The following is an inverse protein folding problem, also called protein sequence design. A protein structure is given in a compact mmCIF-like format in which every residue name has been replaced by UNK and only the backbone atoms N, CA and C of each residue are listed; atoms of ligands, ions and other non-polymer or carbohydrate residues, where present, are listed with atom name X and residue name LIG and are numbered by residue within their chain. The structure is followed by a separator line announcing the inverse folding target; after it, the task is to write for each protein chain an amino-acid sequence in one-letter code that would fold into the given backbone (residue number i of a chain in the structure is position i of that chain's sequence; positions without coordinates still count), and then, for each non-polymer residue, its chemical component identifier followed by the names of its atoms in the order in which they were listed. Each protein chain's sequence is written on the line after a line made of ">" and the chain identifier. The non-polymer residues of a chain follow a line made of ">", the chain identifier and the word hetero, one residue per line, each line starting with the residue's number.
data_IF_303929717237
#
_entry.id   IF_303929717237
#
_cell.length_a   1.000
_cell.length_b   1.000
_cell.length_c   1.000
_cell.angle_alpha   90.00
_cell.angle_beta   90.00
_cell.angle_gamma   90.00
#
_symmetry.space_group_name_H-M   'P 1'
#
loop_
_entity.id
_entity.type
_entity.pdbx_description
1 polymer ?
#
# COMPACT_ATOMS: atom_id res chain seq x y z
N UNK A 1 26.18 -69.92 24.92
CA UNK A 1 27.09 -68.31 25.54
C UNK A 1 26.29 -66.99 25.36
N UNK A 2 26.11 -66.56 26.02
CA UNK A 2 27.03 -65.14 27.07
C UNK A 2 27.81 -64.41 26.33
N UNK A 3 28.20 -63.61 26.27
CA UNK A 3 27.46 -62.05 26.96
C UNK A 3 28.19 -60.79 26.63
N UNK A 4 27.77 -60.15 26.42
CA UNK A 4 26.90 -58.70 27.53
C UNK A 4 25.84 -58.25 26.34
N UNK A 5 24.97 -57.46 26.48
CA UNK A 5 24.90 -56.05 27.38
C UNK A 5 25.84 -54.86 27.19
N UNK A 6 25.00 -53.52 27.43
CA UNK A 6 25.70 -52.50 27.36
C UNK A 6 24.86 -52.07 26.13
N UNK A 7 25.11 -50.35 25.60
CA UNK A 7 24.58 -49.60 26.61
C UNK A 7 23.22 -48.47 25.68
N UNK A 8 22.28 -48.00 26.49
CA UNK A 8 21.80 -46.82 26.34
C UNK A 8 21.82 -45.19 27.07
N UNK A 9 22.47 -44.76 26.09
CA UNK A 9 21.93 -43.13 26.70
C UNK A 9 21.47 -42.45 26.42
N UNK A 10 20.09 -42.07 26.74
CA UNK A 10 18.50 -41.45 26.50
C UNK A 10 19.44 -39.55 26.76
N UNK A 11 19.10 -38.73 25.88
CA UNK A 11 19.63 -37.19 25.52
C UNK A 11 18.70 -36.66 25.04
N UNK A 12 17.63 -35.99 25.55
CA UNK A 12 16.28 -35.23 25.18
C UNK A 12 16.72 -34.17 24.79
N UNK A 13 17.74 -33.43 23.11
CA UNK A 13 17.53 -32.01 23.29
C UNK A 13 17.42 -31.89 21.47
N UNK A 14 17.11 -32.77 20.70
CA UNK A 14 17.57 -32.06 18.80
C UNK A 14 15.52 -31.72 18.30
N UNK A 15 14.77 -32.41 19.09
CA UNK A 15 13.32 -31.71 18.81
C UNK A 15 13.42 -29.91 18.54
N UNK A 16 13.70 -29.31 19.36
CA UNK A 16 14.08 -27.66 19.06
C UNK A 16 14.57 -27.28 17.82
N UNK A 17 16.08 -27.67 18.22
CA UNK A 17 16.39 -27.60 17.25
C UNK A 17 16.29 -27.76 15.41
N UNK A 18 15.80 -28.94 15.54
CA UNK A 18 15.26 -29.77 13.96
C UNK A 18 14.65 -29.02 13.61
N UNK A 19 13.39 -28.32 14.61
CA UNK A 19 11.90 -27.61 14.11
C UNK A 19 12.17 -26.65 13.68
N UNK A 20 13.71 -25.77 14.62
CA UNK A 20 14.19 -24.26 13.97
C UNK A 20 15.54 -24.81 12.83
N UNK A 21 15.53 -25.91 12.45
CA UNK A 21 16.34 -25.90 10.95
C UNK A 21 15.28 -26.50 9.75
N UNK A 22 14.22 -26.88 10.34
CA UNK A 22 12.58 -27.47 8.82
C UNK A 22 12.27 -25.85 9.00
N UNK A 23 11.95 -25.25 10.14
CA UNK A 23 11.56 -24.02 9.83
C UNK A 23 12.59 -22.79 9.04
N UNK A 24 13.39 -22.90 9.18
CA UNK A 24 14.84 -22.24 8.48
C UNK A 24 15.07 -22.65 7.17
N UNK A 25 14.41 -24.20 6.88
CA UNK A 25 14.85 -24.60 5.23
C UNK A 25 13.05 -23.97 4.53
N UNK A 26 12.28 -24.54 4.97
CA UNK A 26 10.96 -24.44 4.92
C UNK A 26 10.55 -22.77 4.51
N UNK A 27 11.42 -21.80 5.42
CA UNK A 27 11.03 -20.19 4.76
C UNK A 27 12.13 -20.09 3.80
N UNK A 28 13.75 -20.84 3.88
CA UNK A 28 14.60 -20.58 3.03
C UNK A 28 14.00 -20.92 1.17
N UNK A 29 13.28 -21.86 1.80
CA UNK A 29 12.74 -22.75 0.27
C UNK A 29 11.46 -21.97 -0.56
N UNK A 30 10.43 -21.29 0.66
CA UNK A 30 9.50 -20.11 -0.14
C UNK A 30 10.12 -19.12 -0.27
N UNK A 31 11.54 -18.31 0.10
CA UNK A 31 12.17 -17.46 -0.16
C UNK A 31 12.73 -17.47 -1.81
N UNK A 32 13.04 -18.52 -1.90
CA UNK A 32 14.24 -18.60 -3.14
C UNK A 32 13.78 -18.97 -4.90
N UNK A 33 12.10 -19.74 -4.68
CA UNK A 33 12.20 -20.73 -5.74
C UNK A 33 11.88 -19.47 -7.01
N UNK A 34 11.58 -18.56 -6.60
CA UNK A 34 10.72 -17.66 -7.85
C UNK A 34 11.49 -16.26 -8.10
N UNK A 35 11.70 -15.41 -6.75
CA UNK A 35 12.36 -14.14 -6.91
C UNK A 35 13.62 -14.17 -6.01
N UNK A 36 14.68 -13.51 -6.15
CA UNK A 36 15.55 -13.57 -5.36
C UNK A 36 14.94 -13.32 -4.10
N UNK A 37 16.03 -13.53 -2.88
CA UNK A 37 15.53 -13.56 -1.12
C UNK A 37 15.79 -12.25 -1.24
N UNK A 38 16.46 -11.81 -1.31
CA UNK A 38 16.19 -10.01 -0.89
C UNK A 38 15.02 -8.89 -1.83
N UNK A 39 14.30 -9.39 -2.60
CA UNK A 39 13.48 -8.78 -3.60
C UNK A 39 12.66 -9.34 -2.46
N UNK A 40 11.86 -10.67 -2.12
CA UNK A 40 10.69 -11.03 -1.08
C UNK A 40 11.13 -10.07 0.31
N UNK A 41 12.44 -10.34 0.49
CA UNK A 41 12.27 -9.83 2.15
C UNK A 41 12.65 -8.36 1.84
N UNK A 42 12.51 -7.48 1.16
CA UNK A 42 12.44 -6.06 0.62
C UNK A 42 10.88 -5.66 0.39
N UNK A 43 10.53 -6.58 -0.13
CA UNK A 43 8.48 -6.67 -0.08
C UNK A 43 8.35 -6.72 1.44
N UNK A 44 8.51 -7.91 2.21
CA UNK A 44 7.70 -8.57 3.70
C UNK A 44 7.96 -7.95 4.33
N UNK A 45 9.25 -7.10 4.90
CA UNK A 45 9.45 -6.57 6.09
C UNK A 45 9.06 -5.25 6.52
N UNK A 46 8.87 -4.48 5.26
CA UNK A 46 8.36 -2.95 5.43
C UNK A 46 6.75 -3.45 5.42
N UNK A 47 6.20 -4.14 4.72
CA UNK A 47 4.39 -3.96 4.83
C UNK A 47 4.45 -4.79 6.27
N UNK A 48 5.11 -5.70 6.46
CA UNK A 48 4.64 -6.46 7.90
C UNK A 48 5.01 -5.89 8.93
N UNK A 49 6.27 -5.15 9.11
CA UNK A 49 6.28 -3.59 10.31
C UNK A 49 5.29 -2.78 10.00
N UNK A 50 4.71 -2.23 8.42
CA UNK A 50 3.29 -1.28 8.62
C UNK A 50 1.93 -1.68 9.39
N UNK A 51 2.22 -2.80 8.99
CA UNK A 51 0.88 -3.86 9.20
C UNK A 51 0.74 -3.97 11.17
N UNK A 52 2.18 -4.32 11.49
CA UNK A 52 2.37 -4.45 13.19
C UNK A 52 2.29 -2.73 13.40
N UNK A 53 2.82 -1.71 13.19
CA UNK A 53 2.27 -0.53 13.36
C UNK A 53 0.80 0.06 13.11
N UNK A 54 0.44 0.27 12.11
CA UNK A 54 -1.30 0.09 12.10
C UNK A 54 -2.11 -0.70 13.35
N UNK A 55 -1.56 -1.96 13.37
CA UNK A 55 -2.36 -2.94 14.99
C UNK A 55 -1.78 -2.37 15.97
N UNK A 56 -0.64 -1.80 16.41
CA UNK A 56 -0.18 -1.42 17.94
C UNK A 56 -1.02 0.41 17.81
N UNK A 57 -1.61 1.38 16.87
CA UNK A 57 -2.48 2.53 16.91
C UNK A 57 -3.60 2.07 16.61
N UNK A 58 -4.23 1.10 16.51
CA UNK A 58 -5.54 0.69 16.16
C UNK A 58 -6.48 1.09 17.05
N UNK A 59 -6.14 0.79 18.01
CA UNK A 59 -6.99 1.38 19.49
C UNK A 59 -7.19 2.52 19.58
N UNK A 60 -5.97 3.43 19.54
CA UNK A 60 -6.33 5.13 19.63
C UNK A 60 -6.60 5.39 18.45
N UNK A 61 -6.29 4.97 17.58
CA UNK A 61 -7.01 5.54 16.01
C UNK A 61 -8.81 5.61 16.10
N UNK A 62 -9.14 4.33 16.68
CA UNK A 62 -10.58 3.81 16.47
C UNK A 62 -11.44 4.89 17.39
N UNK A 63 -10.74 4.79 18.92
CA UNK A 63 -11.34 5.71 19.95
C UNK A 63 -11.47 7.43 19.14
N UNK A 64 -10.43 7.74 18.68
CA UNK A 64 -10.41 9.47 17.99
C UNK A 64 -11.28 8.89 17.38
N UNK A 65 -11.68 8.30 16.28
CA UNK A 65 -13.03 8.37 15.02
C UNK A 65 -14.29 8.18 15.49
N UNK A 66 -14.39 7.21 16.41
CA UNK A 66 -15.82 7.14 17.13
C UNK A 66 -15.81 8.42 17.95
N UNK A 67 -15.09 9.66 18.31
CA UNK A 67 -15.49 10.52 19.31
C UNK A 67 -15.43 11.56 17.92
N UNK A 68 -15.05 12.10 17.15
CA UNK A 68 -14.79 12.68 15.93
C UNK A 68 -15.60 12.47 14.80
N UNK A 69 -16.91 11.48 14.87
CA UNK A 69 -17.47 11.20 13.67
C UNK A 69 -17.74 11.60 12.68
N UNK A 70 -16.57 11.73 12.19
CA UNK A 70 -15.92 11.68 10.69
C UNK A 70 -16.40 10.44 10.06
N UNK A 71 -17.63 10.24 9.71
CA UNK A 71 -17.88 8.72 8.82
C UNK A 71 -16.67 8.54 7.29
N UNK A 72 -16.71 9.49 6.74
CA UNK A 72 -15.86 9.07 6.11
C UNK A 72 -14.10 8.50 6.08
N UNK A 73 -13.79 9.49 7.25
CA UNK A 73 -12.65 9.15 8.11
C UNK A 73 -12.43 7.05 8.34
N UNK A 74 -13.82 6.97 9.17
CA UNK A 74 -13.83 5.68 9.80
C UNK A 74 -13.92 4.59 8.00
N UNK A 75 -14.72 5.09 7.13
CA UNK A 75 -14.42 4.59 5.98
C UNK A 75 -12.85 4.24 5.66
N UNK A 76 -11.90 5.45 4.66
CA UNK A 76 -10.73 5.61 4.45
C UNK A 76 -9.84 4.66 5.49
N UNK A 77 -10.26 4.51 7.01
CA UNK A 77 -9.43 3.64 7.78
C UNK A 77 -9.60 2.33 7.81
N UNK A 78 -10.77 1.92 7.44
CA UNK A 78 -11.25 0.44 7.35
C UNK A 78 -10.64 -0.12 5.84
N UNK A 79 -10.36 0.45 4.92
CA UNK A 79 -9.95 0.26 3.26
C UNK A 79 -8.55 0.53 3.37
N UNK A 80 -7.69 1.22 3.83
CA UNK A 80 -6.39 1.11 4.21
C UNK A 80 -5.89 0.38 5.14
N UNK A 81 -6.81 -0.82 6.22
CA UNK A 81 -6.62 -1.75 6.83
C UNK A 81 -6.82 -2.95 6.19
N UNK A 82 -7.85 -2.94 5.07
CA UNK A 82 -8.60 -3.86 3.73
C UNK A 82 -7.19 -3.77 2.93
N UNK A 83 -6.78 -2.62 2.30
CA UNK A 83 -5.84 -3.10 1.61
C UNK A 83 -4.41 -3.19 1.80
N UNK A 84 -4.36 -3.04 3.10
CA UNK A 84 -2.87 -3.42 3.28
C UNK A 84 -3.08 -4.79 3.68
N UNK A 85 -3.72 -5.41 4.48
CA UNK A 85 -4.30 -6.98 4.77
C UNK A 85 -3.55 -7.54 3.12
N UNK A 86 -4.51 -7.08 2.11
CA UNK A 86 -3.92 -7.50 1.00
C UNK A 86 -3.07 -7.62 0.17
N UNK A 87 -2.55 -6.33 0.00
CA UNK A 87 -1.08 -5.92 -0.05
C UNK A 87 0.01 -7.25 0.90
N UNK A 88 -0.35 -7.24 2.17
CA UNK A 88 0.44 -8.04 2.88
C UNK A 88 0.24 -9.87 2.43
N UNK A 89 -0.63 -10.10 2.32
CA UNK A 89 -1.00 -11.45 1.26
C UNK A 89 -0.46 -11.39 0.21
N UNK A 90 -0.10 -10.42 -0.56
CA UNK A 90 0.42 -10.36 -1.97
C UNK A 90 2.03 -10.51 -2.18
N UNK A 91 2.54 -9.80 -1.30
CA UNK A 91 4.03 -9.96 -0.76
C UNK A 91 3.81 -11.78 0.13
N UNK A 92 3.66 -11.89 1.24
CA UNK A 92 3.72 -13.47 1.31
C UNK A 92 3.54 -14.28 0.11
N UNK A 93 2.49 -14.58 -0.54
CA UNK A 93 1.75 -15.34 -1.55
C UNK A 93 2.69 -15.29 -3.02
N UNK A 94 4.38 -14.59 -3.06
CA UNK A 94 4.63 -14.48 -4.11
C UNK A 94 5.19 -15.95 -4.98
N UNK A 95 5.75 -16.78 -3.74
CA UNK A 95 5.78 -18.04 -4.53
C UNK A 95 4.51 -18.81 -5.17
N UNK A 96 3.45 -17.76 -5.36
CA UNK A 96 2.26 -18.73 -6.30
C UNK A 96 2.50 -18.23 -7.30
N UNK A 97 3.22 -17.17 -8.24
CA UNK A 97 3.56 -16.66 -9.49
C UNK A 97 4.19 -17.65 -10.04
N UNK A 98 5.03 -18.81 -9.61
CA UNK A 98 6.01 -19.46 -10.13
C UNK A 98 5.03 -20.75 -9.78
N UNK A 99 3.97 -21.15 -8.60
CA UNK A 99 3.31 -22.48 -8.73
C UNK A 99 2.62 -22.89 -10.14
N UNK A 100 2.95 -23.63 -10.70
CA UNK A 100 2.16 -24.32 -11.53
C UNK A 100 0.94 -24.40 -11.13
N UNK A 101 -0.17 -24.16 -11.67
CA UNK A 101 -1.96 -24.27 -11.48
C UNK A 101 -2.30 -23.43 -10.23
N UNK A 102 -1.53 -22.32 -9.73
CA UNK A 102 -1.92 -21.35 -8.64
C UNK A 102 -2.43 -19.90 -9.61
N UNK A 103 -2.17 -20.24 -10.84
CA UNK A 103 -2.62 -18.92 -11.60
C UNK A 103 -3.39 -18.22 -11.63
N UNK A 104 -4.51 -18.72 -11.12
CA UNK A 104 -5.71 -18.12 -11.15
C UNK A 104 -5.91 -17.22 -9.93
N UNK A 105 -5.37 -17.91 -9.12
CA UNK A 105 -5.80 -17.60 -7.17
C UNK A 105 -4.40 -16.12 -7.47
N UNK A 106 -3.05 -16.68 -7.90
CA UNK A 106 -2.21 -15.76 -8.32
C UNK A 106 -2.98 -14.49 -8.85
N UNK A 107 -3.46 -14.45 -10.07
CA UNK A 107 -4.31 -13.34 -10.57
C UNK A 107 -5.42 -12.52 -10.16
N UNK A 108 -6.03 -13.37 -9.33
CA UNK A 108 -7.00 -12.68 -8.63
C UNK A 108 -7.04 -12.08 -7.30
N UNK A 109 -5.99 -12.80 -6.57
CA UNK A 109 -4.89 -11.67 -5.48
C UNK A 109 -4.50 -10.34 -5.93
N UNK A 110 -3.96 -10.40 -7.09
CA UNK A 110 -2.65 -9.20 -8.60
C UNK A 110 -3.65 -8.02 -8.44
N UNK A 111 -4.69 -8.56 -8.87
CA UNK A 111 -5.94 -7.74 -9.27
C UNK A 111 -6.52 -7.21 -8.10
N UNK A 112 -7.27 -7.57 -7.01
CA UNK A 112 -7.32 -7.17 -6.06
C UNK A 112 -6.77 -6.51 -4.73
N UNK A 113 -5.21 -6.57 -5.21
CA UNK A 113 -4.04 -5.84 -4.48
C UNK A 113 -4.14 -4.91 -5.20
N UNK A 114 -4.28 -4.40 -6.22
CA UNK A 114 -3.75 -3.62 -7.44
C UNK A 114 -4.46 -2.31 -7.48
N UNK A 115 -5.86 -3.31 -7.53
CA UNK A 115 -7.15 -2.31 -7.77
C UNK A 115 -7.48 -1.52 -6.30
N UNK A 116 -7.38 -2.30 -5.30
CA UNK A 116 -7.09 -1.91 -3.83
C UNK A 116 -6.38 -0.35 -3.54
N UNK A 117 -4.80 -0.83 -3.97
CA UNK A 117 -3.76 0.02 -3.56
C UNK A 117 -4.53 1.63 -4.92
N UNK A 118 -4.77 1.01 -5.79
CA UNK A 118 -5.06 2.47 -6.97
C UNK A 118 -6.09 2.98 -6.40
N UNK A 119 -7.27 2.24 -5.96
CA UNK A 119 -8.34 3.07 -5.73
C UNK A 119 -8.24 4.18 -4.47
N UNK A 120 -7.10 3.68 -3.18
CA UNK A 120 -7.04 4.84 -2.29
C UNK A 120 -5.76 5.95 -3.08
N UNK A 121 -4.94 5.67 -4.21
CA UNK A 121 -4.33 6.42 -5.21
C UNK A 121 -5.62 7.69 -5.10
N UNK A 122 -6.15 7.11 -5.75
CA UNK A 122 -7.05 8.13 -7.12
C UNK A 122 -8.32 9.05 -6.02
N UNK A 123 -8.65 7.84 -5.24
CA UNK A 123 -9.82 8.81 -4.04
C UNK A 123 -9.15 9.66 -2.96
N UNK A 124 -7.93 9.15 -2.13
CA UNK A 124 -7.22 10.60 -2.14
C UNK A 124 -6.32 11.59 -2.35
N UNK A 125 -5.91 11.19 -3.90
CA UNK A 125 -5.81 12.45 -4.46
C UNK A 125 -6.96 13.27 -5.25
N UNK A 126 -8.20 12.86 -5.15
CA UNK A 126 -9.31 13.60 -5.54
C UNK A 126 -9.52 14.51 -4.10
N UNK A 127 -9.73 13.51 -2.94
CA UNK A 127 -10.68 14.67 -2.32
C UNK A 127 -9.02 15.48 -1.30
N UNK A 128 -7.70 15.40 -1.97
CA UNK A 128 -7.07 16.48 -1.43
C UNK A 128 -6.72 17.66 -1.85
N UNK A 129 -7.13 17.48 -3.54
CA UNK A 129 -7.47 18.54 -4.19
C UNK A 129 -8.15 19.42 -4.01
N UNK A 130 -9.43 18.86 -3.39
CA UNK A 130 -10.86 20.12 -3.07
C UNK A 130 -10.32 20.87 -2.63
N UNK A 131 -10.25 20.28 -1.20
CA UNK A 131 -8.80 21.49 0.24
C UNK A 131 -10.32 21.45 0.60
N UNK A 132 -9.97 23.06 1.77
CA UNK A 132 -11.22 23.27 2.52
C UNK A 132 -12.69 23.28 2.14
N UNK A 133 -13.15 23.35 0.89
CA UNK A 133 -14.21 23.63 0.08
C UNK A 133 -14.90 22.54 0.31
N UNK A 134 -14.47 21.50 0.63
CA UNK A 134 -15.07 20.03 0.60
C UNK A 134 -15.51 19.28 1.54
N UNK A 135 -15.40 19.91 2.82
CA UNK A 135 -15.88 19.14 4.42
C UNK A 135 -17.11 19.06 4.33
N UNK A 136 -18.16 19.54 3.29
CA UNK A 136 -19.14 18.27 3.55
C UNK A 136 -19.02 16.77 2.74
N UNK A 137 -19.54 15.88 3.99
CA UNK A 137 -19.97 14.50 3.47
C UNK A 137 -20.30 14.29 2.31
N UNK A 138 -21.20 15.05 1.61
CA UNK A 138 -22.09 14.25 0.16
C UNK A 138 -20.86 14.49 -0.70
N UNK A 139 -20.08 15.82 -0.88
CA UNK A 139 -18.43 16.45 -1.71
C UNK A 139 -17.95 14.92 -1.38
N UNK A 140 -17.84 14.82 -0.41
CA UNK A 140 -16.47 13.28 -0.07
C UNK A 140 -17.46 12.17 -0.53
N UNK A 141 -18.56 11.90 -0.55
CA UNK A 141 -19.09 10.81 -0.82
C UNK A 141 -19.20 10.53 -2.49
N UNK A 142 -19.12 11.41 -3.64
CA UNK A 142 -19.28 12.09 -4.55
C UNK A 142 -17.70 11.76 -5.26
N UNK A 143 -17.15 12.20 -4.62
CA UNK A 143 -15.70 12.07 -4.82
C UNK A 143 -15.14 10.57 -5.13
N UNK A 144 -15.64 9.71 -3.63
CA UNK A 144 -15.45 8.58 -3.86
C UNK A 144 -15.86 7.19 -4.33
N UNK A 145 -17.40 7.77 -5.00
CA UNK A 145 -17.99 6.98 -5.64
C UNK A 145 -17.37 7.21 -6.97
N UNK A 146 -16.78 8.29 -7.25
CA UNK A 146 -16.33 8.85 -9.25
C UNK A 146 -14.92 7.85 -9.03
N UNK A 147 -13.88 7.79 -7.63
CA UNK A 147 -12.63 6.71 -8.14
C UNK A 147 -13.72 5.71 -8.13
N UNK A 148 -14.71 4.95 -7.71
CA UNK A 148 -15.13 3.93 -7.90
C UNK A 148 -15.32 3.31 -8.74
N UNK A 149 -15.98 4.28 -9.55
CA UNK A 149 -16.22 3.75 -11.08
C UNK A 149 -15.36 3.90 -12.21
N UNK A 150 -14.67 4.26 -11.60
CA UNK A 150 -12.76 4.89 -12.48
C UNK A 150 -12.41 3.34 -12.40
N UNK A 151 -12.04 2.99 -10.97
CA UNK A 151 -11.31 1.82 -10.38
C UNK A 151 -12.11 0.42 -11.09
N UNK A 152 -13.42 0.47 -10.99
CA UNK A 152 -14.18 -0.52 -11.33
C UNK A 152 -14.31 -0.62 -13.27
N UNK A 153 -14.37 0.53 -13.83
CA UNK A 153 -13.81 0.08 -15.09
C UNK A 153 -11.71 -0.10 -15.40
N UNK A 154 -11.32 0.00 -15.07
CA UNK A 154 -9.90 -0.44 -14.69
C UNK A 154 -9.85 -2.03 -14.96
N UNK A 155 -10.63 -2.41 -13.38
CA UNK A 155 -10.59 -3.39 -12.75
C UNK A 155 -11.46 -4.38 -13.85
N UNK A 156 -12.70 -4.04 -14.55
CA UNK A 156 -13.33 -4.73 -15.47
C UNK A 156 -12.37 -5.17 -16.77
N UNK A 157 -11.62 -3.77 -17.60
CA UNK A 157 -10.38 -3.94 -18.40
C UNK A 157 -9.65 -4.79 -18.36
N UNK A 158 -9.15 -4.96 -17.10
CA UNK A 158 -8.03 -5.65 -16.43
C UNK A 158 -8.32 -6.90 -16.45
N UNK A 159 -9.93 -8.06 -15.66
CA UNK A 159 -10.26 -8.53 -15.69
C UNK A 159 -10.81 -9.27 -16.86
N UNK A 160 -10.73 -8.96 -18.26
CA UNK A 160 -11.20 -9.20 -19.82
C UNK A 160 -10.24 -9.40 -20.40
N UNK A 161 -8.83 -8.58 -20.12
CA UNK A 161 -7.29 -8.90 -20.61
C UNK A 161 -6.93 -10.50 -19.82
N UNK A 162 -7.09 -10.41 -18.61
CA UNK A 162 -6.24 -11.48 -18.24
C UNK A 162 -7.08 -13.01 -17.92
N UNK A 163 -8.69 -12.98 -18.05
CA UNK A 163 -9.47 -14.01 -18.08
C UNK A 163 -10.43 -14.34 -19.44
N UNK A 164 -10.23 -13.33 -19.97
CA UNK A 164 -11.02 -13.74 -21.23
C UNK A 164 -10.21 -13.91 -22.65
N UNK A 165 -8.79 -13.19 -22.65
CA UNK A 165 -8.14 -12.68 -23.64
C UNK A 165 -7.08 -13.76 -22.78
N UNK A 166 -6.79 -14.38 -22.42
CA UNK A 166 -5.95 -15.35 -21.73
C UNK A 166 -4.01 -14.25 -21.21
N UNK A 167 -4.06 -13.20 -21.14
CA UNK A 167 -3.04 -13.09 -21.15
C UNK A 167 -2.25 -12.52 -19.31
N UNK A 168 -0.92 -13.19 -19.54
CA UNK A 168 -0.36 -13.20 -18.37
C UNK A 168 -0.05 -11.65 -17.67
N UNK A 169 -0.85 -11.01 -17.36
CA UNK A 169 -0.81 -9.51 -16.69
C UNK A 169 0.54 -9.36 -15.57
N UNK A 170 0.21 -10.74 -14.65
CA UNK A 170 1.29 -10.90 -13.42
C UNK A 170 2.40 -11.95 -13.57
N UNK A 171 2.08 -12.65 -14.46
CA UNK A 171 2.70 -13.36 -14.57
C UNK A 171 4.51 -13.58 -15.43
N UNK A 172 5.47 -13.51 -15.24
CA UNK A 172 6.56 -12.69 -15.64
C UNK A 172 7.26 -13.51 -17.16
N UNK A 173 7.16 -14.75 -17.44
CA UNK A 173 7.53 -15.41 -17.85
C UNK A 173 7.43 -15.26 -19.57
N UNK A 174 6.55 -14.48 -20.14
CA UNK A 174 6.40 -13.86 -21.51
C UNK A 174 6.98 -12.82 -22.14
N UNK A 175 7.58 -12.40 -23.36
CA UNK A 175 8.00 -11.74 -24.13
C UNK A 175 6.81 -10.60 -24.45
N UNK A 176 5.48 -11.01 -23.80
CA UNK A 176 4.64 -10.28 -24.67
C UNK A 176 4.25 -8.87 -25.01
N UNK A 177 4.55 -8.11 -26.39
CA UNK A 177 4.71 -6.91 -26.32
C UNK A 177 3.33 -6.00 -25.86
N UNK A 178 2.34 -7.02 -25.56
CA UNK A 178 1.08 -6.43 -25.43
C UNK A 178 0.83 -6.08 -24.50
N UNK A 179 1.41 -7.08 -23.06
CA UNK A 179 1.29 -6.75 -21.71
C UNK A 179 2.23 -5.33 -21.61
N UNK A 180 3.29 -5.41 -22.21
CA UNK A 180 4.51 -4.09 -21.80
C UNK A 180 3.59 -3.14 -22.16
N UNK A 181 2.91 -2.99 -23.45
CA UNK A 181 2.01 -2.31 -24.13
C UNK A 181 0.99 -1.90 -23.60
N UNK A 182 0.24 -2.19 -22.54
CA UNK A 182 -0.85 -2.16 -21.44
C UNK A 182 -0.48 -1.61 -20.48
N UNK A 183 0.50 -1.85 -19.63
CA UNK A 183 1.40 -1.51 -18.89
C UNK A 183 1.96 0.19 -18.93
N UNK A 184 2.52 -0.04 -20.22
CA UNK A 184 3.00 1.36 -20.19
C UNK A 184 1.90 2.51 -20.43
N UNK A 185 0.57 2.07 -21.29
CA UNK A 185 -0.27 3.10 -21.37
C UNK A 185 -0.85 3.20 -19.91
N UNK A 186 -0.91 2.43 -18.81
CA UNK A 186 -1.61 2.54 -17.67
C UNK A 186 -0.63 3.40 -16.85
N UNK A 187 0.68 3.04 -16.71
CA UNK A 187 1.62 3.79 -16.26
C UNK A 187 1.94 5.69 -16.84
N UNK A 188 1.99 5.18 -17.93
CA UNK A 188 1.90 7.16 -18.82
C UNK A 188 0.80 7.73 -18.29
N UNK A 189 -0.81 7.13 -18.38
CA UNK A 189 -1.57 8.43 -17.73
C UNK A 189 -1.51 8.65 -16.27
N UNK A 190 -1.36 7.76 -15.63
CA UNK A 190 -0.79 8.09 -13.80
C UNK A 190 0.41 9.17 -13.73
N UNK A 191 1.46 8.83 -14.34
CA UNK A 191 2.38 9.83 -14.69
C UNK A 191 2.19 11.24 -15.40
N UNK A 192 1.07 10.96 -16.28
CA UNK A 192 0.59 12.29 -16.81
C UNK A 192 -0.35 12.89 -16.14
N UNK A 193 -1.04 12.06 -14.69
CA UNK A 193 -2.22 12.60 -13.97
C UNK A 193 -1.24 13.47 -13.00
N UNK A 194 -0.18 12.86 -12.19
CA UNK A 194 0.96 13.38 -10.95
C UNK A 194 1.53 14.79 -11.50
N UNK A 195 2.07 14.27 -13.11
CA UNK A 195 2.83 15.74 -13.73
C UNK A 195 1.89 17.19 -13.75
N UNK A 196 0.81 16.86 -14.53
CA UNK A 196 -0.57 17.99 -14.31
C UNK A 196 -0.26 18.48 -12.97
N UNK A 197 -0.46 17.76 -11.86
CA UNK A 197 -0.75 18.35 -10.23
C UNK A 197 0.76 19.20 -9.77
N UNK A 198 1.52 18.57 -10.53
CA UNK A 198 3.22 19.63 -10.30
C UNK A 198 3.22 20.71 -11.19
N UNK A 199 2.70 20.59 -12.08
CA UNK A 199 2.98 21.28 -12.98
C UNK A 199 1.61 22.60 -12.84
N UNK A 200 0.12 22.18 -12.30
CA UNK A 200 -0.60 23.09 -11.68
C UNK A 200 0.03 24.17 -10.43
N UNK A 201 0.45 23.27 -9.66
CA UNK A 201 2.17 23.72 -8.25
C UNK A 201 2.55 25.15 -9.09
N UNK A 202 3.42 24.72 -9.75
CA UNK A 202 4.03 25.96 -10.75
C UNK A 202 4.01 27.04 -11.37
N UNK A 203 2.45 26.65 -11.85
CA UNK A 203 1.83 27.75 -12.99
C UNK A 203 0.76 28.37 -11.53
N UNK A 204 -0.17 29.91 -12.45
CA UNK A 204 -1.21 30.67 -11.53
C UNK A 204 -1.84 29.75 -11.45
N UNK A 205 -2.11 28.58 -11.07
CA UNK A 205 -3.45 28.00 -10.69
C UNK A 205 -3.27 27.02 -9.17
N UNK A 206 -2.06 27.09 -8.69
CA UNK A 206 -1.97 27.07 -7.26
C UNK A 206 -2.67 27.42 -6.24
N UNK A 207 -3.37 28.26 -6.31
CA UNK A 207 -4.16 28.28 -5.29
C UNK A 207 -5.74 27.66 -5.40
N UNK A 208 -5.35 26.65 -5.84
CA UNK A 208 -6.46 25.96 -5.85
C UNK A 208 -5.82 24.29 -5.07
N UNK A 209 -5.04 24.37 -5.09
CA UNK A 209 -4.10 23.26 -4.53
C UNK A 209 -3.89 23.44 -2.93
N UNK A 210 -3.71 22.25 -2.49
CA UNK A 210 -3.58 22.47 -0.50
C UNK A 210 -2.09 23.15 -0.57
N UNK A 211 -2.45 23.87 0.50
CA UNK A 211 -0.91 24.57 1.13
C UNK A 211 -0.30 23.66 1.52
N UNK A 212 -0.02 22.57 2.12
CA UNK A 212 0.39 21.31 2.97
C UNK A 212 1.56 21.21 2.42
N UNK A 213 2.90 21.14 2.81
CA UNK A 213 4.25 20.63 1.64
C UNK A 213 3.91 18.94 1.76
N UNK A 214 3.74 18.01 2.61
CA UNK A 214 3.74 16.77 2.93
C UNK A 214 2.66 16.52 1.54
N UNK A 215 1.90 17.41 0.76
CA UNK A 215 0.69 16.53 -0.18
C UNK A 215 2.22 16.25 -1.53
N UNK A 216 2.82 17.88 -1.70
CA UNK A 216 3.74 17.47 -2.80
C UNK A 216 4.87 16.49 -2.79
N UNK A 217 5.25 16.33 -1.48
CA UNK A 217 6.02 15.81 -1.23
C UNK A 217 5.63 14.26 -1.81
N UNK A 218 4.20 13.67 -1.42
CA UNK A 218 3.72 12.17 -2.22
C UNK A 218 3.66 12.65 -3.08
N UNK A 219 3.27 13.67 -4.09
CA UNK A 219 3.14 13.65 -5.71
C UNK A 219 3.88 13.84 -6.09
N UNK A 220 5.50 14.15 -5.50
CA UNK A 220 6.79 14.08 -6.05
C UNK A 220 7.07 12.54 -6.01
N UNK A 221 7.13 12.05 -5.08
CA UNK A 221 7.56 10.39 -4.89
C UNK A 221 6.59 9.55 -5.88
N UNK A 222 5.35 9.81 -5.64
CA UNK A 222 4.43 9.39 -6.70
C UNK A 222 4.95 8.89 -8.54
N UNK A 223 5.17 10.22 -8.71
CA UNK A 223 5.47 11.00 -10.01
C UNK A 223 6.75 9.85 -10.38
N UNK A 224 7.84 10.23 -9.30
CA UNK A 224 8.73 9.61 -9.51
C UNK A 224 9.02 7.96 -9.65
N UNK A 225 8.43 7.25 -8.73
CA UNK A 225 8.04 5.69 -9.02
C UNK A 225 7.17 5.59 -10.32
N UNK A 226 5.94 6.23 -10.63
CA UNK A 226 5.81 5.90 -11.64
C UNK A 226 6.03 6.34 -13.16
N UNK A 227 7.30 7.32 -13.18
CA UNK A 227 7.98 7.57 -14.04
C UNK A 227 9.32 6.70 -14.33
N UNK A 228 9.65 5.82 -13.45
CA UNK A 228 10.65 5.12 -13.30
C UNK A 228 10.02 3.62 -13.85
N UNK A 229 9.13 3.17 -13.51
CA UNK A 229 7.59 2.26 -13.73
C UNK A 229 7.58 2.08 -15.27
N UNK A 230 7.44 3.35 -15.80
CA UNK A 230 7.20 3.75 -17.39
C UNK A 230 8.46 3.89 -18.30
N UNK A 231 9.53 4.19 -17.51
CA UNK A 231 10.54 3.87 -18.55
C UNK A 231 10.97 2.21 -18.50
N UNK A 232 10.88 1.39 -17.31
CA UNK A 232 11.22 0.23 -17.22
C UNK A 232 10.27 -0.43 -18.37
N UNK A 233 8.99 -0.03 -18.39
CA UNK A 233 8.15 -0.77 -19.34
C UNK A 233 8.61 -0.42 -21.01
N UNK A 234 8.47 0.80 -21.35
CA UNK A 234 9.16 0.94 -22.22
C UNK A 234 10.61 0.40 -22.56
N UNK A 235 11.26 0.58 -22.20
CA UNK A 235 12.73 -0.56 -22.16
C UNK A 235 12.28 -1.88 -22.63
N UNK A 236 11.02 -2.68 -21.51
CA UNK A 236 10.83 -4.00 -21.41
C UNK A 236 10.33 -4.16 -23.19
N UNK A 237 9.19 -3.02 -23.70
CA UNK A 237 9.14 -3.14 -24.97
C UNK A 237 9.54 -3.30 -26.25
N UNK A 238 10.57 -2.63 -25.88
CA UNK A 238 11.90 -2.55 -27.02
C UNK A 238 12.83 -3.70 -26.47
N UNK A 239 12.72 -4.67 -25.42
CA UNK A 239 13.68 -6.11 -25.14
C UNK A 239 14.79 -6.15 -24.44
N UNK A 240 15.09 -4.68 -23.98
CA UNK A 240 16.43 -4.17 -22.66
C UNK A 240 15.91 -4.69 -21.80
N UNK A 241 16.78 -5.79 -21.21
CA UNK A 241 16.18 -6.59 -19.85
C UNK A 241 16.36 -5.82 -18.76
N UNK A 242 17.49 -4.42 -19.08
CA UNK A 242 17.32 -3.36 -17.53
C UNK A 242 16.46 -3.08 -17.38
N UNK A 243 15.53 -2.90 -17.96
CA UNK A 243 13.83 -2.60 -17.76
C UNK A 243 13.10 -3.35 -16.46
N UNK A 244 13.30 -4.92 -16.99
CA UNK A 244 13.24 -5.97 -15.84
C UNK A 244 13.04 -5.68 -14.19
N UNK A 245 14.56 -4.97 -14.32
CA UNK A 245 15.17 -4.48 -13.17
C UNK A 245 14.52 -3.60 -12.44
N UNK A 246 14.29 -2.67 -13.10
CA UNK A 246 13.81 -1.02 -13.11
C UNK A 246 12.26 -1.13 -13.03
N UNK A 247 11.64 -2.43 -13.82
CA UNK A 247 10.05 -2.23 -12.84
C UNK A 247 10.34 -3.42 -11.86
N UNK A 248 11.21 -4.38 -11.72
CA UNK A 248 11.12 -4.92 -10.50
C UNK A 248 11.45 -3.73 -8.97
N UNK A 249 12.23 -2.98 -9.19
CA UNK A 249 12.86 -2.06 -8.14
C UNK A 249 11.40 -1.07 -7.80
N UNK A 250 10.56 -0.42 -8.84
CA UNK A 250 9.82 0.27 -8.66
C UNK A 250 8.44 -0.71 -8.27
N UNK A 251 8.44 -2.13 -7.90
CA UNK A 251 7.27 -2.61 -8.13
C UNK A 251 7.77 -2.59 -6.55
N UNK A 252 9.14 -3.41 -6.12
CA UNK A 252 9.37 -3.26 -4.23
C UNK A 252 8.78 -1.72 -3.53
N UNK A 253 9.85 -0.44 -4.75
CA UNK A 253 9.00 0.61 -3.67
C UNK A 253 7.61 1.12 -3.63
N UNK A 254 6.85 0.64 -4.61
CA UNK A 254 5.55 0.70 -4.66
C UNK A 254 4.89 -0.01 -3.22
N UNK A 255 4.83 -1.71 -3.38
CA UNK A 255 4.12 -2.06 -2.65
C UNK A 255 4.80 -2.27 -0.72
N UNK A 256 5.95 -1.72 -0.78
CA UNK A 256 6.60 -1.70 0.54
C UNK A 256 6.55 -0.72 1.17
N UNK A 257 6.22 0.97 0.34
CA UNK A 257 6.27 2.67 0.69
C UNK A 257 5.07 2.73 0.69
N UNK A 258 4.02 2.83 -0.94
CA UNK A 258 3.53 3.08 -0.50
C UNK A 258 2.01 4.09 0.12
N UNK A 259 1.54 2.45 1.27
CA UNK A 259 0.53 2.35 2.35
C UNK A 259 1.37 3.08 3.76
N UNK A 260 2.61 2.75 3.62
CA UNK A 260 3.53 4.42 4.90
C UNK A 260 3.15 5.51 4.18
N UNK A 261 3.78 6.02 2.99
CA UNK A 261 3.80 7.12 2.72
C UNK A 261 2.38 7.66 2.93
N UNK A 262 0.92 7.06 2.29
CA UNK A 262 -0.38 7.74 2.28
C UNK A 262 -0.60 7.61 4.23
N UNK A 263 -0.01 6.68 4.97
CA UNK A 263 -0.92 7.17 6.53
C UNK A 263 -0.20 8.43 6.92
N UNK A 264 1.68 8.40 6.43
CA UNK A 264 2.25 9.44 6.69
C UNK A 264 1.67 11.01 6.64
N UNK A 265 1.26 11.11 4.79
CA UNK A 265 0.83 12.30 4.32
C UNK A 265 -0.49 12.95 4.52
N UNK A 266 -1.37 11.81 5.46
CA UNK A 266 -3.24 11.93 5.15
C UNK A 266 -3.47 11.91 6.69
N UNK A 267 -2.99 10.72 7.24
CA UNK A 267 -4.21 9.97 8.40
C UNK A 267 -2.87 10.56 9.63
N UNK A 268 -1.95 10.44 9.79
CA UNK A 268 -1.54 11.41 10.79
C UNK A 268 -1.20 12.21 11.09
N UNK A 269 -1.62 13.28 9.91
CA UNK A 269 -2.01 14.99 9.64
C UNK A 269 -3.40 15.35 10.72
N UNK A 270 -4.24 14.17 9.81
CA UNK A 270 -5.86 14.52 10.55
C UNK A 270 -5.54 13.95 11.82
N UNK A 271 -5.25 12.86 12.45
CA UNK A 271 -5.24 11.94 13.73
C UNK A 271 -4.41 13.69 14.91
N UNK A 272 -4.03 14.17 14.31
CA UNK A 272 -2.62 15.61 15.07
C UNK A 272 -4.12 16.90 14.93
N UNK A 273 -4.37 16.74 13.96
CA UNK A 273 -5.98 17.99 13.78
C UNK A 273 -6.35 17.70 14.76
N UNK A 274 -7.36 16.12 15.00
CA UNK A 274 -8.31 15.77 15.62
C UNK A 274 -7.88 16.31 17.54
N UNK A 275 -6.87 15.46 17.87
CA UNK A 275 -6.10 15.80 19.04
C UNK A 275 -5.82 17.69 19.70
N UNK A 276 -5.61 18.27 18.43
CA UNK A 276 -5.47 19.64 18.73
C UNK A 276 -6.79 20.56 19.08
N UNK A 277 -7.61 19.60 18.39
CA UNK A 277 -9.57 20.07 18.15
C UNK A 277 -9.89 19.60 19.74
N UNK A 278 -9.43 18.39 20.19
CA UNK A 278 -9.89 18.42 21.40
C UNK A 278 -9.16 18.84 22.64
N UNK A 279 -7.89 19.09 22.66
CA UNK A 279 -7.41 20.23 23.46
C UNK A 279 -7.66 21.34 23.43
N UNK A 280 -8.15 22.11 22.67
CA UNK A 280 -8.44 23.39 22.75
C UNK A 280 -10.11 23.16 23.01
N UNK A 281 -10.80 22.25 22.77
CA UNK A 281 -12.73 22.18 23.23
C UNK A 281 -12.30 22.30 25.01
N UNK A 282 -11.69 21.17 25.31
CA UNK A 282 -11.05 20.69 26.76
C UNK A 282 -10.69 22.16 27.39
N UNK A 283 -9.67 23.04 26.38
CA UNK A 283 -9.42 24.49 27.11
C UNK A 283 -10.49 25.17 27.55
N UNK A 284 -11.33 25.41 26.41
CA UNK A 284 -12.10 26.25 26.59
C UNK A 284 -12.97 25.97 28.13
N UNK A 285 -13.55 24.31 27.67
CA UNK A 285 -14.41 24.19 29.06
C UNK A 285 -13.74 24.40 30.47
N UNK A 286 -12.42 24.06 30.63
CA UNK A 286 -11.76 24.53 31.89
C UNK A 286 -12.04 25.73 31.77
N UNK A 287 -11.67 26.73 30.86
CA UNK A 287 -11.96 28.57 31.15
C UNK A 287 -13.22 28.66 31.60
N UNK A 288 -14.30 28.19 30.86
CA UNK A 288 -15.66 28.44 30.85
C UNK A 288 -16.43 28.27 32.41
N UNK A 289 -15.22 27.15 33.35
CA UNK A 289 -15.51 26.93 34.42
C UNK A 289 -14.70 27.30 35.35
N UNK A 290 -14.67 28.92 34.93
CA UNK A 290 -13.66 29.74 35.97
C UNK A 290 -12.34 29.31 36.33
N UNK A 291 -11.84 28.11 36.01
CA UNK A 291 -10.90 27.05 36.06
C UNK A 291 -9.19 28.46 35.74
N UNK A 292 -9.40 29.13 34.94
CA UNK A 292 -8.25 30.83 34.51
C UNK A 292 -8.56 31.89 35.34
N UNK A 293 -9.66 31.81 35.64
CA UNK A 293 -10.50 33.49 36.09
C UNK A 293 -9.65 33.28 37.60
N UNK A 294 -8.25 33.37 37.48
CA UNK A 294 -7.39 33.68 38.88
C UNK A 294 -7.54 35.36 39.37
N UNK A 295 -8.44 36.24 39.90
CA UNK A 295 -8.42 37.38 40.57
C UNK A 295 -7.05 37.53 40.96
N UNK A 296 -6.14 38.10 40.31
CA UNK A 296 -4.73 38.79 40.99
C UNK A 296 -4.45 40.05 41.70
N UNK A 297 -5.90 40.38 42.66
CA UNK A 297 -5.30 41.81 43.38
C UNK A 297 -4.82 41.25 44.89
#
# INVERSE_FOLDING_TARGET
>A
MRSLLAELPITPSTGAEEIARVGRGVASWWLSDCHGILYNLALIIPTLLFVVYLGSQARRSYARLTYGRSHIMIAYYALLWLVTIFNLLWCLLQTWQCTSGKEFSWNMLSLITNSGLLFLEISLIAFMIQGNNASGVETLTRTFVVSGVIICADLLLKVIYVFGFGLPLFIDSSHSRVKWGLWTVHKLLLTSVYGFILFMHHSKWRERLPARPAFYNYICAMLLLNAVSLFGCVLLGNGAGFGLWLYNLATVCYHSLYLPLLYVTFLADFFQEEDLRLENVYYSEMKDAGFFDADWD
#
